data_IF_199709900891
#
_entry.id   IF_199709900891
#
_cell.length_a   1.000
_cell.length_b   1.000
_cell.length_c   1.000
_cell.angle_alpha   90.00
_cell.angle_beta   90.00
_cell.angle_gamma   90.00
#
_symmetry.space_group_name_H-M   'P 1'
#
loop_
_entity.id
_entity.type
_entity.pdbx_description
1 polymer ?
#
# COMPACT_ATOMS: atom_id res chain seq x y z
N UNK A 1 -3.19 -7.47 17.32
CA UNK A 1 -3.56 -7.58 15.90
C UNK A 1 -4.67 -6.25 15.36
N UNK A 2 -4.44 -5.88 14.09
CA UNK A 2 -4.27 -4.69 13.31
C UNK A 2 -5.46 -4.18 12.43
N UNK A 3 -6.44 -4.23 12.10
CA UNK A 3 -7.51 -4.03 11.12
C UNK A 3 -7.38 -2.70 10.56
N UNK A 4 -7.64 -2.38 9.19
CA UNK A 4 -7.94 -1.15 8.88
C UNK A 4 -9.20 -2.00 7.50
N UNK A 5 -10.06 -0.78 7.56
CA UNK A 5 -11.49 -1.10 6.57
C UNK A 5 -11.97 -0.03 5.86
N UNK A 6 -12.03 0.03 5.07
CA UNK A 6 -12.96 0.93 4.00
C UNK A 6 -14.03 0.54 3.25
N UNK A 7 -15.24 1.42 3.50
CA UNK A 7 -16.73 1.35 3.00
C UNK A 7 -16.20 2.44 1.84
N UNK A 8 -17.28 2.24 0.65
CA UNK A 8 -17.45 2.86 -0.42
C UNK A 8 -18.91 3.42 -0.28
N UNK A 9 -19.57 4.48 -1.20
CA UNK A 9 -21.30 4.80 -0.95
C UNK A 9 -21.22 3.75 -2.32
N UNK A 10 -20.70 3.33 -3.28
CA UNK A 10 -21.36 2.51 -4.09
C UNK A 10 -20.48 0.74 -4.52
N UNK A 11 -20.53 0.71 -5.55
CA UNK A 11 -19.93 -0.73 -6.06
C UNK A 11 -18.59 0.17 -7.15
N UNK A 12 -17.54 -0.37 -6.74
CA UNK A 12 -16.66 0.44 -7.18
C UNK A 12 -15.39 -0.51 -8.02
N UNK A 13 -14.73 0.15 -8.76
CA UNK A 13 -13.73 -0.70 -9.49
C UNK A 13 -11.83 -0.89 -9.19
N UNK A 14 -11.74 0.35 -8.64
CA UNK A 14 -10.71 0.08 -8.17
C UNK A 14 -10.57 0.94 -6.40
N UNK A 15 -9.84 0.20 -5.79
CA UNK A 15 -10.00 0.01 -4.32
C UNK A 15 -8.66 1.16 -3.81
N UNK A 16 -8.62 2.17 -3.39
CA UNK A 16 -8.14 3.37 -3.01
C UNK A 16 -8.01 3.60 -1.36
N UNK A 17 -7.06 3.67 -1.02
CA UNK A 17 -6.99 4.38 0.84
C UNK A 17 -6.30 5.78 0.70
N UNK A 18 -5.96 6.17 1.91
CA UNK A 18 -5.00 6.81 2.21
C UNK A 18 -4.26 6.14 3.13
N UNK A 19 -2.69 6.63 2.75
CA UNK A 19 -1.39 5.82 3.49
C UNK A 19 -0.50 7.00 3.55
N UNK A 20 0.42 7.08 4.49
CA UNK A 20 1.22 7.90 5.06
C UNK A 20 2.77 7.21 5.17
N UNK A 21 3.65 7.48 4.17
CA UNK A 21 4.66 7.05 3.90
C UNK A 21 6.14 7.65 4.43
N UNK A 22 7.30 6.97 4.67
CA UNK A 22 8.64 7.37 5.12
C UNK A 22 9.14 6.51 4.60
N UNK A 23 10.50 6.86 4.62
CA UNK A 23 11.93 6.57 4.31
C UNK A 23 12.11 5.30 5.75
N UNK A 24 12.10 4.17 5.21
CA UNK A 24 12.66 3.51 6.31
C UNK A 24 14.33 3.57 6.65
N UNK A 25 14.21 3.38 8.18
CA UNK A 25 15.47 4.29 8.97
C UNK A 25 16.69 2.40 8.34
N UNK A 26 17.89 2.66 8.48
CA UNK A 26 18.62 1.60 8.30
C UNK A 26 19.06 1.69 7.09
N UNK A 27 18.90 1.96 5.93
CA UNK A 27 18.76 2.26 4.23
C UNK A 27 19.22 3.20 3.62
N UNK A 28 20.07 4.15 4.79
CA UNK A 28 20.95 5.01 4.07
C UNK A 28 19.45 6.39 3.54
N UNK A 29 18.49 6.39 3.78
CA UNK A 29 16.73 7.29 3.39
C UNK A 29 17.57 8.29 4.42
N UNK A 30 17.10 10.39 3.80
CA UNK A 30 16.62 10.96 5.07
C UNK A 30 15.70 10.65 6.22
N UNK A 31 16.17 11.70 7.22
CA UNK A 31 14.86 11.76 8.05
C UNK A 31 14.01 13.06 7.70
N UNK A 32 12.94 12.07 6.89
CA UNK A 32 12.42 12.99 6.31
C UNK A 32 10.64 12.77 6.05
N UNK A 33 10.16 13.68 5.75
CA UNK A 33 8.21 13.19 5.85
C UNK A 33 7.99 13.43 7.62
N UNK A 34 6.59 12.48 7.48
CA UNK A 34 5.82 11.41 6.54
C UNK A 34 5.46 12.23 5.25
N UNK A 35 5.01 11.26 4.33
CA UNK A 35 4.01 12.01 3.31
C UNK A 35 2.81 11.19 3.23
N UNK A 36 1.91 12.01 3.36
CA UNK A 36 0.30 11.40 3.01
C UNK A 36 0.62 11.33 1.46
N UNK A 37 -0.18 10.12 0.93
CA UNK A 37 -0.31 9.71 -0.37
C UNK A 37 -1.80 8.94 -0.88
N UNK A 38 -2.49 8.58 -1.55
CA UNK A 38 -2.86 8.02 -1.92
C UNK A 38 -2.56 6.25 -2.42
N UNK A 39 -3.34 5.51 -2.30
CA UNK A 39 -2.85 3.99 -2.46
C UNK A 39 -3.77 2.90 -3.28
N UNK A 40 -3.19 2.85 -4.13
CA UNK A 40 -4.43 1.59 -5.15
C UNK A 40 -3.59 0.26 -4.56
N UNK A 41 -4.80 -0.34 -4.34
CA UNK A 41 -4.68 -2.25 -3.97
C UNK A 41 -4.99 -3.06 -5.01
N UNK A 42 -3.44 -3.44 -5.13
CA UNK A 42 -4.22 -4.33 -6.61
C UNK A 42 -3.08 -6.19 -6.41
N UNK A 43 -4.34 -6.64 -6.20
CA UNK A 43 -3.94 -8.41 -6.02
C UNK A 43 -2.74 -8.68 -7.33
N UNK A 44 -3.27 -8.20 -8.17
CA UNK A 44 -2.29 -8.60 -9.53
C UNK A 44 -0.77 -8.30 -9.46
N UNK A 45 -0.45 -7.10 -9.08
CA UNK A 45 0.89 -7.05 -8.27
C UNK A 45 1.57 -7.94 -7.38
N UNK A 46 2.57 -8.12 -7.72
CA UNK A 46 3.60 -8.84 -6.92
C UNK A 46 4.01 -8.22 -5.88
N UNK A 47 4.60 -7.10 -6.41
CA UNK A 47 5.27 -5.75 -5.41
C UNK A 47 4.54 -4.80 -5.61
N UNK A 48 5.03 -4.09 -4.38
CA UNK A 48 3.88 -2.81 -3.69
C UNK A 48 5.17 -1.65 -4.58
N UNK A 49 4.35 -0.56 -5.70
CA UNK A 49 5.30 0.03 -6.36
C UNK A 49 5.18 1.71 -5.60
N UNK A 50 6.24 2.50 -5.83
CA UNK A 50 6.30 3.93 -5.58
C UNK A 50 6.43 4.59 -6.31
N UNK A 51 5.71 5.91 -6.84
CA UNK A 51 6.08 6.73 -7.77
C UNK A 51 6.95 8.00 -7.55
N UNK A 52 7.65 8.67 -8.49
CA UNK A 52 8.46 9.57 -8.53
C UNK A 52 8.26 10.54 -7.37
N UNK A 53 6.89 11.09 -7.12
CA UNK A 53 6.28 11.83 -5.92
C UNK A 53 6.73 11.73 -4.70
N UNK A 54 6.77 10.39 -4.51
CA UNK A 54 7.06 10.20 -3.21
C UNK A 54 8.81 9.92 -3.08
N UNK A 55 9.56 9.35 -4.22
CA UNK A 55 11.10 9.28 -3.83
C UNK A 55 11.55 10.53 -3.81
N UNK A 56 10.88 11.69 -4.38
CA UNK A 56 11.33 13.04 -4.70
C UNK A 56 10.87 13.83 -3.06
N UNK A 57 9.61 13.61 -2.41
CA UNK A 57 9.08 14.07 -1.43
C UNK A 57 10.03 13.64 -0.11
N UNK A 58 10.22 12.33 0.22
CA UNK A 58 11.22 11.62 1.23
C UNK A 58 13.00 11.70 0.75
N UNK A 59 13.50 12.20 -0.18
CA UNK A 59 14.85 12.04 -0.39
C UNK A 59 15.14 10.36 -0.59
N UNK A 60 14.33 9.67 -0.97
CA UNK A 60 14.71 7.90 -0.96
C UNK A 60 15.90 7.48 -1.86
N UNK A 61 16.97 6.81 -1.17
CA UNK A 61 17.93 6.18 -1.42
C UNK A 61 17.85 5.12 -1.72
N UNK A 62 18.05 4.55 -3.20
CA UNK A 62 17.94 2.94 -3.46
C UNK A 62 19.12 2.04 -3.33
N UNK A 63 18.66 0.76 -3.04
CA UNK A 63 19.42 0.08 -2.48
C UNK A 63 19.99 -1.23 -3.11
N UNK A 64 18.95 -1.18 -4.49
CA UNK A 64 19.23 -1.84 -5.33
C UNK A 64 18.60 -1.42 -6.90
N UNK A 65 18.88 -1.98 -7.95
CA UNK A 65 17.83 -1.98 -9.17
C UNK A 65 17.49 -3.74 -9.60
N UNK A 66 16.17 -3.90 -9.96
CA UNK A 66 15.47 -5.23 -10.33
C UNK A 66 14.96 -4.83 -11.75
N UNK A 67 15.02 -6.16 -12.25
CA UNK A 67 13.78 -5.95 -13.48
C UNK A 67 12.38 -6.28 -13.04
N UNK A 68 11.88 -5.37 -13.07
CA UNK A 68 10.33 -5.43 -13.45
C UNK A 68 9.45 -5.55 -14.63
N UNK A 69 8.17 -6.70 -14.27
CA UNK A 69 6.83 -6.54 -15.73
C UNK A 69 6.33 -5.88 -15.18
N UNK A 70 5.97 -4.47 -16.08
CA UNK A 70 4.60 -3.95 -15.93
C UNK A 70 3.71 -4.18 -17.16
N UNK A 71 2.64 -3.83 -17.61
CA UNK A 71 1.59 -3.63 -18.75
C UNK A 71 2.28 -3.72 -20.11
N UNK A 72 3.67 -2.49 -20.00
CA UNK A 72 3.94 -2.58 -20.86
C UNK A 72 5.72 -3.06 -21.30
N UNK A 73 5.39 -4.51 -20.57
CA UNK A 73 6.71 -5.48 -20.90
C UNK A 73 7.56 -5.10 -19.61
N UNK A 74 8.64 -5.56 -19.37
CA UNK A 74 9.57 -5.08 -18.49
C UNK A 74 10.71 -4.26 -18.96
N UNK A 75 11.02 -3.81 -17.69
CA UNK A 75 12.09 -2.47 -17.48
C UNK A 75 12.81 -2.84 -16.25
N UNK A 76 13.98 -1.51 -15.69
CA UNK A 76 14.81 -1.52 -15.14
C UNK A 76 14.45 -0.43 -14.29
N UNK A 77 14.51 -1.03 -13.00
CA UNK A 77 13.68 -0.41 -11.68
C UNK A 77 14.91 0.11 -10.19
N UNK A 78 14.82 1.06 -9.96
CA UNK A 78 15.37 0.97 -8.12
C UNK A 78 14.17 0.81 -7.45
N UNK A 79 15.01 0.31 -6.52
CA UNK A 79 14.07 -0.30 -5.15
C UNK A 79 14.45 0.38 -4.36
N UNK A 80 13.96 0.73 -3.51
CA UNK A 80 13.84 1.50 -1.88
C UNK A 80 12.85 1.00 -0.99
N UNK A 81 13.32 1.22 0.41
CA UNK A 81 12.51 0.19 1.25
C UNK A 81 11.52 1.90 2.53
N UNK A 82 10.69 0.92 2.87
CA UNK A 82 9.92 2.24 3.32
C UNK A 82 9.04 1.87 4.21
N UNK A 83 8.47 2.39 5.20
CA UNK A 83 7.71 1.85 6.42
C UNK A 83 6.02 2.79 5.70
N UNK A 84 5.31 2.10 5.57
CA UNK A 84 4.22 2.27 5.10
C UNK A 84 2.84 2.18 6.63
N UNK A 85 1.62 3.43 7.09
CA UNK A 85 1.02 3.62 7.93
C UNK A 85 -0.21 3.53 6.81
N UNK A 86 -1.16 2.67 7.57
CA UNK A 86 -2.62 2.46 6.95
C UNK A 86 -3.65 3.28 7.93
N UNK A 87 -4.69 3.36 7.59
CA UNK A 87 -5.94 3.73 8.36
C UNK A 87 -5.61 2.90 9.85
N UNK A 88 -6.12 3.43 10.57
CA UNK A 88 -6.39 2.83 11.83
C UNK A 88 -4.61 2.87 12.56
N UNK A 89 -3.74 3.27 12.31
CA UNK A 89 -2.67 3.37 12.68
C UNK A 89 -1.97 1.84 12.37
N UNK A 90 -2.13 0.99 11.82
CA UNK A 90 -1.92 0.14 11.28
C UNK A 90 -0.42 0.13 10.38
N UNK A 91 0.53 -0.19 11.00
CA UNK A 91 2.22 -0.12 10.33
C UNK A 91 2.52 -1.18 9.34
N UNK A 92 3.23 -0.91 8.75
CA UNK A 92 4.17 -2.13 7.95
C UNK A 92 5.13 -1.55 7.67
N UNK A 93 6.43 -2.03 8.36
CA UNK A 93 7.86 -1.32 8.41
C UNK A 93 8.54 -2.47 7.32
N UNK A 94 9.55 -1.90 6.39
CA UNK A 94 10.70 -2.47 5.62
C UNK A 94 9.64 -2.79 4.44
N UNK A 95 9.16 -2.51 3.70
CA UNK A 95 8.61 -2.83 2.64
C UNK A 95 9.62 -2.16 1.46
N UNK A 96 9.84 -3.63 0.87
CA UNK A 96 10.74 -2.88 -0.56
C UNK A 96 9.58 -2.99 -1.85
N UNK A 97 10.07 -1.57 -2.03
CA UNK A 97 9.51 -1.14 -3.13
C UNK A 97 9.79 -0.80 -4.45
N UNK A 98 9.09 -0.72 -5.47
CA UNK A 98 10.07 -0.06 -6.84
C UNK A 98 9.58 1.11 -7.16
N UNK A 99 9.90 1.71 -8.32
CA UNK A 99 9.64 3.16 -9.09
C UNK A 99 9.01 2.60 -9.89
N UNK A 100 7.93 2.89 -10.10
CA UNK A 100 6.89 2.83 -11.05
C UNK A 100 6.17 4.40 -11.85
N UNK A 101 5.77 4.59 -12.44
CA UNK A 101 4.66 5.48 -12.91
C UNK A 101 3.15 5.19 -12.75
N UNK A 102 2.24 6.06 -12.82
CA UNK A 102 1.04 5.58 -12.38
C UNK A 102 0.21 7.37 -12.58
N UNK A 103 -0.73 7.80 -12.91
CA UNK A 103 -1.34 8.61 -12.89
C UNK A 103 -2.89 8.57 -11.87
N UNK A 104 -3.02 7.80 -11.50
CA UNK A 104 -4.49 6.93 -10.55
C UNK A 104 -4.38 6.95 -8.54
N UNK A 105 -3.05 6.88 -8.81
CA UNK A 105 -2.16 6.87 -7.35
C UNK A 105 -1.20 7.38 -7.32
N UNK A 106 -0.56 7.33 -6.32
CA UNK A 106 0.73 8.14 -5.74
C UNK A 106 1.84 6.76 -5.17
N UNK A 107 1.03 5.44 -5.16
CA UNK A 107 1.70 4.35 -4.73
C UNK A 107 0.77 2.99 -4.64
N UNK A 108 1.50 2.30 -5.37
CA UNK A 108 0.60 0.91 -5.41
C UNK A 108 0.74 -0.29 -4.14
N UNK A 109 -0.20 -0.61 -3.59
CA UNK A 109 -0.07 -1.86 -2.75
C UNK A 109 -0.56 -3.08 -3.51
N UNK A 110 0.69 -3.55 -3.30
CA UNK A 110 0.95 -5.55 -3.82
C UNK A 110 0.22 -6.70 -2.98
N UNK A 111 0.83 -7.67 -3.42
CA UNK A 111 0.62 -9.22 -2.76
C UNK A 111 1.51 -9.03 -1.57
N UNK A 112 2.67 -8.53 -1.90
CA UNK A 112 4.06 -8.40 -0.70
C UNK A 112 2.78 -7.51 0.23
N UNK A 113 2.17 -6.93 0.29
CA UNK A 113 1.92 -6.56 1.70
C UNK A 113 -0.04 -7.07 1.94
N UNK A 114 -0.60 -7.63 1.15
CA UNK A 114 -1.79 -8.19 1.29
C UNK A 114 -1.69 -9.33 1.50
N UNK A 115 -0.48 -10.25 1.65
CA UNK A 115 -0.13 -11.59 1.81
C UNK A 115 0.37 -11.63 3.44
N UNK A 116 0.64 -10.37 4.09
CA UNK A 116 1.04 -10.32 5.35
C UNK A 116 0.32 -10.86 6.41
N UNK A 117 -1.44 -10.78 5.94
CA UNK A 117 -2.60 -11.11 6.90
C UNK A 117 -3.66 -11.36 5.70
N UNK A 118 -5.27 -11.54 6.09
CA UNK A 118 -6.29 -11.53 5.77
C UNK A 118 -6.58 -10.38 5.21
N UNK A 119 -7.16 -10.64 3.90
CA UNK A 119 -7.48 -9.14 2.74
C UNK A 119 -9.36 -10.30 2.46
N UNK A 120 -10.28 -8.80 2.92
CA UNK A 120 -11.73 -9.23 2.39
C UNK A 120 -12.41 -8.16 1.88
N UNK A 121 -12.88 -8.52 0.29
CA UNK A 121 -13.33 -7.93 -0.39
C UNK A 121 -14.87 -8.23 -0.59
N UNK A 122 -16.01 -7.44 -0.16
CA UNK A 122 -17.51 -7.19 -0.36
C UNK A 122 -17.58 -6.67 -1.00
N UNK A 123 -18.63 -7.21 -2.12
CA UNK A 123 -19.88 -6.38 -3.03
C UNK A 123 -20.97 -6.53 -2.94
N UNK A 124 -22.39 -5.54 -1.57
CA UNK A 124 -23.18 -6.02 -1.38
C UNK A 124 -24.19 -4.53 -1.40
N UNK A 125 -24.04 -4.20 -2.88
CA UNK A 125 -24.63 -2.63 -3.30
C UNK A 125 -23.53 -2.10 -3.47
N UNK A 126 -22.60 -1.86 -2.28
CA UNK A 126 -21.49 -0.93 -2.39
C UNK A 126 -20.49 -2.12 -1.77
N UNK A 127 -19.35 -1.22 -2.66
CA UNK A 127 -18.09 -2.06 -2.04
C UNK A 127 -17.49 -1.54 -0.39
N UNK A 128 -16.82 -2.62 -0.30
CA UNK A 128 -16.18 -2.42 0.98
C UNK A 128 -14.75 -3.57 1.19
N UNK A 129 -13.82 -3.15 1.67
CA UNK A 129 -12.77 -3.74 1.94
C UNK A 129 -12.49 -3.84 3.13
N UNK A 130 -11.07 -4.99 3.55
CA UNK A 130 -10.56 -4.67 4.88
C UNK A 130 -9.01 -5.95 5.08
N UNK A 131 -8.21 -5.28 5.33
CA UNK A 131 -7.14 -5.83 5.65
C UNK A 131 -6.53 -6.09 7.61
N UNK A 132 -6.44 -7.48 7.43
CA UNK A 132 -5.74 -7.55 8.97
C UNK A 132 -4.78 -8.22 9.16
N UNK A 133 -4.24 -7.90 9.70
CA UNK A 133 -3.10 -8.41 10.33
C UNK A 133 -2.12 -8.69 11.84
N UNK A 134 -1.42 -9.56 11.93
CA UNK A 134 -1.40 -10.73 11.53
C UNK A 134 -3.25 -11.81 11.17
N UNK A 135 -2.59 -12.73 10.55
CA UNK A 135 -3.39 -13.46 9.76
C UNK A 135 -4.27 -14.01 11.02
N UNK A 136 -5.66 -14.38 10.86
CA UNK A 136 -6.63 -15.18 11.68
C UNK A 136 -7.62 -16.33 11.09
N UNK A 137 -7.26 -16.37 9.80
CA UNK A 137 -7.67 -17.36 9.26
C UNK A 137 -9.51 -16.99 8.45
N UNK A 138 -9.76 -17.77 9.08
CA UNK A 138 -11.46 -17.97 8.96
C UNK A 138 -12.28 -16.84 10.24
N UNK A 139 -11.39 -16.62 11.12
CA UNK A 139 -12.24 -16.01 11.89
C UNK A 139 -12.90 -14.51 11.83
N UNK A 140 -13.84 -13.86 12.24
CA UNK A 140 -14.64 -13.01 11.78
C UNK A 140 -13.81 -11.66 11.78
N UNK A 141 -14.05 -10.89 11.12
CA UNK A 141 -13.43 -9.46 10.89
C UNK A 141 -13.99 -8.75 11.86
N UNK A 142 -13.14 -8.32 13.02
CA UNK A 142 -13.93 -7.27 14.24
C UNK A 142 -14.19 -5.83 13.63
N UNK A 143 -15.10 -5.42 14.55
CA UNK A 143 -16.09 -4.16 13.90
C UNK A 143 -15.38 -3.21 14.33
N UNK A 144 -14.59 -3.12 15.28
CA UNK A 144 -13.76 -2.08 15.96
C UNK A 144 -12.20 -1.65 14.70
N UNK A 145 -12.56 -1.79 13.45
CA UNK A 145 -11.72 -1.38 12.69
C UNK A 145 -12.49 0.20 12.47
N UNK A 146 -10.74 1.15 12.33
CA UNK A 146 -11.39 2.30 11.72
C UNK A 146 -11.94 2.21 10.24
N UNK A 147 -13.09 2.92 10.27
CA UNK A 147 -13.66 3.08 8.71
C UNK A 147 -13.28 4.26 8.09
N UNK A 148 -12.38 3.89 7.01
CA UNK A 148 -12.41 5.44 6.13
C UNK A 148 -13.43 5.83 5.69
N UNK A 149 -14.69 6.84 5.70
CA UNK A 149 -15.21 7.11 5.26
C UNK A 149 -14.64 7.40 3.71
N UNK A 150 -15.48 7.20 2.45
CA UNK A 150 -15.53 7.61 1.02
C UNK A 150 -15.72 8.93 0.97
N UNK A 151 -14.48 10.02 0.22
CA UNK A 151 -14.82 11.22 0.34
C UNK A 151 -15.08 11.27 -1.30
#
# INVERSE_FOLDING_TARGET
MSTSCRRYESVVYELKTSAVVWGASGYGNPVAGPVAVSALWDTGARCSVVTQKIVDALGLIPIARVSACGVNGWYDTPVYVVDIMLPNRMKIQGVRVSLGAMEVADMLIGMDVISMGDFKLINDGKTSFSIRTPSEGDAPFVADATEEAAR
#
